data_IF_479449239190
#
_entry.id   IF_479449239190
#
_cell.length_a   1.000
_cell.length_b   1.000
_cell.length_c   1.000
_cell.angle_alpha   90.00
_cell.angle_beta   90.00
_cell.angle_gamma   90.00
#
_symmetry.space_group_name_H-M   'P 1'
#
loop_
_entity.id
_entity.type
_entity.pdbx_description
1 polymer ?
#
# COMPACT_ATOMS: atom_id res chain seq x y z
N UNK A 1 -4.10 -20.71 5.60
CA UNK A 1 -5.31 -20.28 5.51
C UNK A 1 -4.60 -18.29 4.90
N UNK A 2 -5.65 -18.23 3.92
CA UNK A 2 -5.72 -17.16 3.14
C UNK A 2 -5.30 -15.55 4.45
N UNK A 3 -4.74 -14.57 3.69
CA UNK A 3 -4.85 -13.49 4.46
C UNK A 3 -5.47 -12.74 4.24
N UNK A 4 -6.33 -12.01 5.07
CA UNK A 4 -7.26 -11.08 5.05
C UNK A 4 -6.39 -9.42 4.10
N UNK A 5 -7.61 -8.54 3.84
CA UNK A 5 -6.50 -7.14 3.05
C UNK A 5 -6.49 -6.91 4.50
N UNK A 6 -7.13 -6.81 5.20
CA UNK A 6 -7.16 -5.97 6.72
C UNK A 6 -6.32 -6.33 7.44
N UNK A 7 -5.48 -7.47 7.49
CA UNK A 7 -4.35 -8.18 8.18
C UNK A 7 -3.42 -7.81 7.36
N UNK A 8 -3.29 -8.19 6.45
CA UNK A 8 -2.46 -7.50 4.97
C UNK A 8 -1.77 -5.53 5.46
N UNK A 9 -3.07 -5.17 5.57
CA UNK A 9 -3.06 -3.62 5.46
C UNK A 9 -1.88 -2.94 6.88
N UNK A 10 -2.59 -3.99 8.14
CA UNK A 10 -1.79 -3.75 9.57
C UNK A 10 -0.21 -4.43 9.88
N UNK A 11 -0.05 -5.50 8.75
CA UNK A 11 1.40 -5.89 8.31
C UNK A 11 2.12 -4.82 7.68
N UNK A 12 1.59 -3.95 6.84
CA UNK A 12 2.20 -3.33 6.23
C UNK A 12 2.37 -1.75 7.10
N UNK A 13 1.55 -1.61 7.91
CA UNK A 13 1.27 -0.10 8.81
C UNK A 13 2.38 -0.58 10.31
N UNK A 14 2.22 -1.62 10.59
CA UNK A 14 3.08 -1.95 11.67
C UNK A 14 4.84 -2.23 10.90
N UNK A 15 4.89 -2.04 10.20
CA UNK A 15 6.24 -2.13 8.82
C UNK A 15 6.75 -1.01 8.86
N UNK A 16 5.75 0.07 8.20
CA UNK A 16 6.53 1.58 8.37
C UNK A 16 6.16 2.64 8.33
N UNK A 17 4.81 2.32 9.47
CA UNK A 17 4.54 3.61 10.28
C UNK A 17 5.75 4.21 11.33
N UNK A 18 6.16 2.81 12.11
CA UNK A 18 7.24 3.44 13.02
C UNK A 18 8.43 3.85 12.20
N UNK A 19 8.77 3.54 11.15
CA UNK A 19 10.06 3.53 10.33
C UNK A 19 10.05 4.80 9.48
N UNK A 20 8.55 5.55 9.61
CA UNK A 20 8.31 6.47 8.42
C UNK A 20 9.03 7.94 9.34
N UNK A 21 9.82 8.45 8.36
CA UNK A 21 10.70 9.80 8.79
C UNK A 21 9.69 10.95 9.03
N UNK A 22 10.02 11.39 10.57
CA UNK A 22 9.42 12.41 10.99
C UNK A 22 8.97 13.99 10.53
N UNK A 23 10.10 14.30 9.23
CA UNK A 23 10.45 15.57 8.63
C UNK A 23 10.08 15.39 7.23
N UNK A 24 9.43 13.67 6.94
CA UNK A 24 8.93 13.34 5.55
C UNK A 24 7.68 13.68 5.63
N UNK A 25 6.71 14.44 6.20
CA UNK A 25 5.45 14.62 6.18
C UNK A 25 4.43 13.42 7.13
N UNK A 26 2.98 13.29 6.35
CA UNK A 26 2.03 12.06 7.16
C UNK A 26 1.96 10.95 7.04
N UNK A 27 2.73 9.65 7.52
CA UNK A 27 2.19 8.33 6.74
C UNK A 27 0.72 7.86 6.42
N UNK A 28 0.80 7.59 5.13
CA UNK A 28 -0.53 7.27 4.49
C UNK A 28 -0.62 5.88 3.78
N UNK A 29 -1.56 4.75 3.96
CA UNK A 29 -1.66 3.91 2.88
C UNK A 29 -2.88 4.50 2.42
N UNK A 30 -3.00 4.38 1.42
CA UNK A 30 -3.89 4.93 0.43
C UNK A 30 -5.00 3.33 0.23
N UNK A 31 -5.74 2.95 1.08
CA UNK A 31 -6.43 2.22 1.34
C UNK A 31 -7.98 1.96 0.52
N UNK A 32 -8.00 3.39 -0.30
CA UNK A 32 -9.45 3.84 -1.47
C UNK A 32 -9.41 2.34 -2.27
N UNK A 33 -8.73 2.08 -2.78
CA UNK A 33 -8.95 0.76 -3.85
C UNK A 33 -7.94 -0.49 -3.00
N UNK A 34 -8.55 -1.39 -3.55
CA UNK A 34 -7.75 -2.75 -3.42
C UNK A 34 -6.71 -3.37 -4.45
N UNK A 35 -5.66 -3.39 -4.43
CA UNK A 35 -5.07 -4.05 -5.95
C UNK A 35 -4.44 -5.04 -5.63
N UNK A 36 -5.17 -6.51 -5.93
CA UNK A 36 -4.23 -7.73 -5.69
C UNK A 36 -4.26 -8.48 -7.06
N UNK A 37 -3.78 -9.70 -6.56
CA UNK A 37 -4.17 -10.84 -7.53
C UNK A 37 -4.28 -12.14 -6.85
N UNK A 38 -4.09 -13.22 -7.46
CA UNK A 38 -4.14 -14.74 -6.52
C UNK A 38 -3.25 -15.00 -5.46
N UNK A 39 -2.10 -14.13 -5.57
CA UNK A 39 -0.85 -14.41 -4.59
C UNK A 39 -0.60 -13.65 -3.61
N UNK A 40 -1.37 -12.41 -3.94
CA UNK A 40 0.02 -10.78 -3.02
C UNK A 40 -1.81 -10.05 -3.15
N UNK A 41 -1.27 -8.65 -2.23
CA UNK A 41 -2.00 -7.61 -2.31
C UNK A 41 -0.90 -6.37 -1.99
N UNK A 42 -1.18 -5.46 -3.35
CA UNK A 42 -0.33 -4.16 -3.12
C UNK A 42 -0.55 -2.90 -2.52
N UNK A 43 0.38 -2.94 -2.05
CA UNK A 43 -0.56 -1.57 -1.30
C UNK A 43 0.24 -0.24 -1.60
N UNK A 44 -0.26 1.20 -1.81
CA UNK A 44 -0.12 2.79 -1.96
C UNK A 44 0.46 2.97 -0.64
N UNK A 45 1.79 3.24 -0.32
CA UNK A 45 2.00 4.00 0.90
C UNK A 45 2.85 5.33 0.24
N UNK A 46 2.64 6.58 1.57
CA UNK A 46 2.77 7.77 0.88
C UNK A 46 2.44 8.30 2.24
N UNK A 47 2.94 10.13 1.68
CA UNK A 47 3.09 11.03 2.28
C UNK A 47 0.87 11.42 2.66
N UNK A 48 0.12 11.73 3.49
CA UNK A 48 -1.11 12.00 3.43
C UNK A 48 -1.39 13.57 2.47
N UNK A 49 -0.36 14.43 2.87
CA UNK A 49 -0.52 15.76 1.84
C UNK A 49 -0.46 15.40 0.48
N UNK A 50 0.70 14.71 -0.24
CA UNK A 50 0.03 14.32 -1.57
C UNK A 50 -1.06 13.34 -1.91
N UNK A 51 -1.18 12.36 -1.32
CA UNK A 51 -2.15 11.14 -1.76
C UNK A 51 -3.51 11.61 -1.43
N UNK A 52 -3.54 12.70 -0.22
CA UNK A 52 -5.29 13.02 -0.31
C UNK A 52 -5.23 14.80 -0.78
N UNK A 53 -4.34 15.61 0.05
CA UNK A 53 -4.52 16.95 -0.25
C UNK A 53 -3.89 17.77 -1.68
N UNK A 54 -3.50 16.60 -2.30
CA UNK A 54 -2.67 17.25 -3.72
C UNK A 54 -1.77 17.94 -3.09
N UNK A 55 -0.61 18.50 -2.24
CA UNK A 55 0.47 18.74 -2.22
C UNK A 55 1.57 18.10 -2.78
N UNK A 56 1.93 18.43 -4.21
CA UNK A 56 3.25 17.99 -4.95
C UNK A 56 4.53 18.28 -4.12
N UNK A 57 4.34 19.59 -3.56
CA UNK A 57 5.79 19.70 -3.09
C UNK A 57 5.92 18.11 -1.81
N UNK A 58 5.39 17.27 -1.50
CA UNK A 58 5.61 16.15 -0.71
C UNK A 58 5.67 15.05 -2.13
N UNK A 59 5.37 15.33 -3.29
CA UNK A 59 5.22 14.01 -4.12
C UNK A 59 6.80 13.12 -4.17
N UNK A 60 6.54 11.82 -3.40
CA UNK A 60 7.43 10.73 -3.32
C UNK A 60 7.13 9.87 -5.03
N UNK A 61 8.23 9.86 -5.31
CA UNK A 61 8.50 8.86 -6.62
C UNK A 61 8.74 7.62 -5.74
N UNK A 62 7.86 6.67 -5.82
CA UNK A 62 8.11 5.18 -5.24
C UNK A 62 8.91 4.57 -6.45
N UNK A 63 9.91 4.18 -6.03
CA UNK A 63 10.87 3.13 -6.51
C UNK A 63 10.15 1.64 -6.31
N UNK A 64 10.18 1.38 -5.51
CA UNK A 64 9.17 0.42 -4.81
C UNK A 64 7.83 0.49 -4.19
N UNK A 65 7.06 -1.02 -4.48
CA UNK A 65 5.98 -0.86 -3.67
C UNK A 65 5.46 -1.99 -2.69
N UNK A 66 5.23 -2.00 -1.17
CA UNK A 66 4.77 -3.04 -0.77
C UNK A 66 3.77 -4.00 -1.05
N UNK A 67 3.98 -5.00 -0.72
CA UNK A 67 3.30 -6.08 -1.38
C UNK A 67 3.41 -7.26 -0.13
N UNK A 68 1.99 -7.59 0.23
CA UNK A 68 1.68 -8.67 0.84
C UNK A 68 1.40 -9.87 0.80
N UNK A 69 2.05 -11.19 0.89
CA UNK A 69 1.93 -12.57 0.37
C UNK A 69 0.24 -12.71 1.21
N UNK A 70 -0.68 -13.29 0.56
CA UNK A 70 -1.96 -14.15 1.00
C UNK A 70 -1.77 -14.82 1.28
N UNK A 71 -0.59 -16.08 0.85
CA UNK A 71 -0.62 -17.01 1.71
C UNK A 71 -0.22 -17.53 3.58
N UNK A 72 0.61 -16.49 3.13
CA UNK A 72 1.30 -16.33 4.95
C UNK A 72 1.81 -14.89 5.23
N UNK A 73 1.13 -14.72 4.99
CA UNK A 73 1.28 -12.58 5.15
C UNK A 73 3.03 -12.30 5.14
N UNK A 74 3.78 -12.72 4.46
CA UNK A 74 4.82 -12.30 4.23
C UNK A 74 5.10 -10.84 3.54
N UNK A 75 5.53 -9.90 3.85
CA UNK A 75 5.82 -8.65 3.74
C UNK A 75 7.03 -8.61 2.61
N UNK A 76 6.89 -8.09 1.49
CA UNK A 76 7.85 -7.80 0.55
C UNK A 76 7.97 -6.77 -0.01
N UNK A 77 8.99 -5.91 -1.03
CA UNK A 77 9.16 -5.12 -1.81
C UNK A 77 9.12 -5.20 -3.08
N UNK A 78 8.29 -4.93 -4.13
CA UNK A 78 8.76 -5.25 -5.59
C UNK A 78 8.93 -3.72 -6.23
N UNK A 79 9.25 -3.53 -7.42
CA UNK A 79 9.18 -2.19 -8.02
C UNK A 79 7.67 -2.14 -8.37
N UNK A 80 7.48 -0.75 -8.93
CA UNK A 80 6.50 -0.46 -9.31
C UNK A 80 6.49 -1.10 -10.63
N UNK A 81 7.08 -1.28 -11.53
CA UNK A 81 7.00 -1.61 -12.81
C UNK A 81 6.62 -3.45 -12.71
N UNK A 82 7.18 -4.46 -11.94
CA UNK A 82 7.42 -5.69 -11.70
C UNK A 82 5.46 -5.87 -11.15
N UNK A 83 4.73 -5.10 -10.36
CA UNK A 83 3.54 -5.37 -10.34
C UNK A 83 2.78 -4.83 -11.17
N UNK A 84 2.75 -3.56 -11.99
CA UNK A 84 2.46 -3.27 -13.51
C UNK A 84 2.47 -4.40 -14.57
N UNK A 85 3.31 -5.53 -14.41
CA UNK A 85 3.44 -6.09 -15.21
C UNK A 85 2.77 -7.86 -14.96
N UNK A 86 2.06 -7.74 -13.89
CA UNK A 86 1.55 -9.14 -13.85
C UNK A 86 0.21 -9.39 -14.56
N UNK A 87 -0.03 -10.00 -14.78
CA UNK A 87 -1.16 -10.36 -15.95
C UNK A 87 -2.71 -10.53 -15.00
N UNK A 88 -2.55 -11.01 -13.84
CA UNK A 88 -3.80 -11.15 -13.03
C UNK A 88 -3.99 -9.50 -11.71
N UNK A 89 -3.35 -8.96 -11.57
CA UNK A 89 -3.69 -7.77 -11.25
C UNK A 89 -4.81 -7.27 -11.64
N UNK A 90 -5.84 -7.18 -10.32
CA UNK A 90 -7.04 -6.49 -10.75
C UNK A 90 -7.12 -5.26 -9.27
N UNK A 91 -7.44 -4.00 -9.74
CA UNK A 91 -8.47 -2.92 -8.89
C UNK A 91 -9.54 -3.22 -8.53
N UNK A 92 -9.99 -3.14 -7.57
CA UNK A 92 -11.55 -2.86 -7.16
C UNK A 92 -11.68 -1.58 -5.56
N UNK A 93 -12.48 -0.88 -6.01
CA UNK A 93 -12.71 0.01 -4.50
C UNK A 93 -12.74 -0.86 -3.67
N UNK A 94 -11.89 -0.19 -1.94
CA UNK A 94 -12.47 -1.19 -1.21
C UNK A 94 -13.62 -0.78 -0.65
N UNK A 95 -14.57 -1.73 0.19
CA UNK A 95 -15.94 -1.62 0.95
C UNK A 95 -15.69 -0.72 2.01
N UNK A 96 -14.68 -0.74 2.98
CA UNK A 96 -14.52 -0.43 3.87
C UNK A 96 -12.37 -0.07 4.49
N UNK A 97 -12.63 1.51 3.70
CA UNK A 97 -11.49 2.27 3.64
C UNK A 97 -11.08 2.36 4.94
N UNK A 98 -10.28 2.44 5.52
CA UNK A 98 -9.76 3.14 6.86
C UNK A 98 -9.21 4.59 6.51
N UNK A 99 -8.99 5.11 4.97
CA UNK A 99 -8.11 6.75 5.06
C UNK A 99 -9.87 7.09 4.71
N UNK A 100 -9.44 8.17 5.57
CA UNK A 100 -11.00 8.94 5.81
C UNK A 100 -10.22 10.55 4.67
N UNK A 101 -11.21 11.14 4.07
CA UNK A 101 -10.60 11.85 3.43
C UNK A 101 -11.23 13.07 4.30
#
# INVERSE_FOLDING_TARGET
>A
MTVSYEQAREIVRAKYEPNWPDDFGTFCIDDRQITENDELYVFRIGVREYLVENNISYAIVPGTVPVVYKTDGRLDTLSSSVCDARPSAVTRPNPSPALKI
#
